data_IF_402925977240
#
_entry.id   IF_402925977240
#
_cell.length_a   1.000
_cell.length_b   1.000
_cell.length_c   1.000
_cell.angle_alpha   90.00
_cell.angle_beta   90.00
_cell.angle_gamma   90.00
#
_symmetry.space_group_name_H-M   'P 1'
#
loop_
_entity.id
_entity.type
_entity.pdbx_description
1 polymer ?
#
# COMPACT_ATOMS: atom_id res chain seq x y z
N UNK A 1 11.55 -13.05 -14.26
CA UNK A 1 11.67 -12.96 -12.76
C UNK A 1 9.59 -12.71 -12.35
N UNK A 2 9.52 -13.60 -11.97
CA UNK A 2 7.77 -13.36 -12.02
C UNK A 2 7.34 -12.61 -10.69
N UNK A 3 6.31 -11.63 -10.76
CA UNK A 3 6.13 -10.52 -9.44
C UNK A 3 5.52 -11.42 -8.70
N UNK A 4 5.91 -10.51 -7.38
CA UNK A 4 5.08 -11.25 -6.24
C UNK A 4 3.81 -10.38 -5.96
N UNK A 5 3.70 -9.37 -6.65
CA UNK A 5 2.59 -9.04 -6.66
C UNK A 5 1.15 -9.45 -6.29
N UNK A 6 0.53 -9.57 -5.55
CA UNK A 6 -1.36 -10.49 -4.98
C UNK A 6 -2.32 -9.33 -5.65
N UNK A 7 -2.95 -9.40 -6.10
CA UNK A 7 -4.38 -8.93 -6.53
C UNK A 7 -4.84 -8.55 -4.53
N UNK A 8 -5.31 -7.20 -4.93
CA UNK A 8 -5.95 -7.03 -4.07
C UNK A 8 -7.09 -5.83 -3.79
N UNK A 9 -8.70 -6.39 -3.42
CA UNK A 9 -9.73 -5.45 -3.62
C UNK A 9 -10.21 -5.43 -2.20
N UNK A 10 -10.59 -3.81 -2.32
CA UNK A 10 -11.22 -3.11 -0.96
C UNK A 10 -12.15 -2.13 -1.72
N UNK A 11 -12.53 -1.69 -0.22
CA UNK A 11 -13.44 -0.53 -0.48
C UNK A 11 -13.35 0.75 0.42
N UNK A 12 -13.51 2.00 0.45
CA UNK A 12 -12.93 2.58 0.51
C UNK A 12 -13.82 4.31 0.43
N UNK A 13 -14.10 4.95 1.51
CA UNK A 13 -15.03 5.90 1.32
C UNK A 13 -15.13 6.81 0.24
N UNK A 14 -15.80 7.41 -0.54
CA UNK A 14 -15.91 7.54 -1.84
C UNK A 14 -14.96 8.98 -1.86
N UNK A 15 -15.10 9.94 -0.67
CA UNK A 15 -14.65 11.28 -0.47
C UNK A 15 -13.06 10.78 -0.43
N UNK A 16 -12.22 9.99 0.59
CA UNK A 16 -11.27 9.72 0.89
C UNK A 16 -10.65 9.28 -0.75
N UNK A 17 -11.14 7.98 -1.18
CA UNK A 17 -11.23 7.99 -2.69
C UNK A 17 -10.62 8.85 -3.68
N UNK A 18 -11.25 9.95 -3.46
CA UNK A 18 -11.15 10.78 -4.17
C UNK A 18 -9.76 12.20 -4.40
N UNK A 19 -9.85 12.15 -2.77
CA UNK A 19 -9.28 12.67 -2.22
C UNK A 19 -7.19 12.09 -2.77
N UNK A 20 -7.50 10.72 -2.45
CA UNK A 20 -5.93 9.61 -2.67
C UNK A 20 -5.79 10.13 -4.06
N UNK A 21 -6.62 10.31 -5.30
CA UNK A 21 -6.25 10.28 -6.57
C UNK A 21 -5.90 11.30 -7.06
N UNK A 22 -6.78 12.83 -6.11
CA UNK A 22 -6.28 13.66 -6.47
C UNK A 22 -4.92 14.02 -6.31
N UNK A 23 -4.12 13.30 -4.85
CA UNK A 23 -2.47 13.43 -4.32
C UNK A 23 -2.17 12.65 -5.60
N UNK A 24 -2.38 11.28 -5.69
CA UNK A 24 -1.31 10.63 -7.47
C UNK A 24 -1.63 11.14 -7.90
N UNK A 25 -2.40 11.87 -8.73
CA UNK A 25 -2.28 12.91 -10.16
C UNK A 25 -1.24 13.54 -9.57
N UNK A 26 -0.83 14.72 -8.54
CA UNK A 26 -0.11 15.65 -8.23
C UNK A 26 1.23 14.96 -8.25
N UNK A 27 1.34 13.89 -7.67
CA UNK A 27 2.62 13.61 -7.56
C UNK A 27 3.14 12.53 -9.09
N UNK A 28 1.94 12.53 -9.96
CA UNK A 28 2.42 11.29 -11.45
C UNK A 28 2.04 10.03 -11.00
N UNK A 29 1.60 9.63 -10.23
CA UNK A 29 1.74 8.78 -9.28
C UNK A 29 0.30 7.58 -9.76
N UNK A 30 0.28 6.63 -10.34
CA UNK A 30 -1.18 5.71 -10.46
C UNK A 30 -1.52 5.67 -9.03
N UNK A 31 -2.78 5.23 -8.85
CA UNK A 31 -3.85 4.99 -7.88
C UNK A 31 -2.74 3.75 -7.32
N UNK A 32 -2.88 3.14 -7.95
CA UNK A 32 -1.75 1.46 -7.52
C UNK A 32 -0.76 1.68 -6.91
N UNK A 33 0.17 2.64 -7.75
CA UNK A 33 1.04 2.99 -7.18
C UNK A 33 1.36 3.67 -5.85
N UNK A 34 0.00 4.48 -5.64
CA UNK A 34 0.25 5.33 -4.88
C UNK A 34 -0.26 4.62 -3.23
N UNK A 35 -0.68 3.66 -3.39
CA UNK A 35 -1.72 3.30 -2.29
C UNK A 35 -0.24 2.05 -1.87
N UNK A 36 0.36 1.48 -3.03
CA UNK A 36 1.03 0.50 -2.65
C UNK A 36 2.40 1.25 -2.04
N UNK A 37 2.95 2.14 -2.39
CA UNK A 37 3.61 3.14 -1.60
C UNK A 37 3.36 3.52 -0.57
N UNK A 38 2.32 3.83 0.40
CA UNK A 38 1.83 4.51 1.34
C UNK A 38 1.64 3.02 2.61
N UNK A 39 1.06 1.78 1.78
CA UNK A 39 1.29 0.78 2.44
C UNK A 39 3.17 0.23 2.73
N UNK A 40 3.58 0.48 2.06
CA UNK A 40 4.99 0.24 2.44
C UNK A 40 5.88 1.41 3.56
N UNK A 41 5.29 2.44 3.35
CA UNK A 41 5.21 3.45 4.52
C UNK A 41 4.70 3.32 5.61
N UNK A 42 3.75 2.77 5.68
CA UNK A 42 3.17 2.22 7.09
C UNK A 42 3.78 0.98 7.56
N UNK A 43 4.19 -0.29 6.82
CA UNK A 43 4.99 -1.37 6.95
C UNK A 43 6.33 -1.06 7.76
N UNK A 44 7.07 0.03 6.92
CA UNK A 44 8.54 0.40 7.80
C UNK A 44 8.28 0.97 8.84
N UNK A 45 7.31 1.58 9.02
CA UNK A 45 7.19 2.68 10.17
C UNK A 45 7.07 1.67 11.47
N UNK A 46 5.86 0.59 11.33
CA UNK A 46 5.67 -0.18 12.33
C UNK A 46 6.94 -1.50 12.24
N UNK A 47 7.72 -1.75 11.32
CA UNK A 47 8.30 -2.61 11.74
C UNK A 47 9.94 -1.54 13.07
N UNK A 48 9.59 -0.34 12.41
CA UNK A 48 10.81 0.70 12.96
C UNK A 48 10.32 0.66 14.42
N UNK A 49 9.14 0.70 14.68
CA UNK A 49 8.49 0.42 16.58
C UNK A 49 8.74 -0.78 17.19
N UNK A 50 8.47 -2.01 15.87
CA UNK A 50 8.30 -2.83 16.95
C UNK A 50 9.16 -4.25 16.24
N UNK A 51 9.94 -3.90 15.37
CA UNK A 51 11.06 -5.04 14.94
C UNK A 51 10.03 -5.51 13.84
N UNK A 52 11.25 -6.34 13.07
CA UNK A 52 10.38 -6.92 11.71
C UNK A 52 8.93 -8.19 12.10
N UNK A 53 8.38 -7.83 11.02
CA UNK A 53 7.13 -8.61 10.63
C UNK A 53 7.34 -10.07 10.23
N UNK A 54 7.72 -10.97 10.83
CA UNK A 54 7.70 -12.51 10.45
C UNK A 54 7.14 -13.12 10.22
N UNK A 55 6.70 -13.97 8.85
CA UNK A 55 5.43 -14.03 8.40
C UNK A 55 6.01 -15.46 8.20
N UNK A 56 4.76 -16.32 8.93
CA UNK A 56 5.34 -17.90 9.02
C UNK A 56 4.44 -18.83 7.65
N UNK A 57 4.88 -19.36 7.22
CA UNK A 57 4.37 -19.58 5.95
C UNK A 57 3.68 -20.95 6.41
N UNK A 58 2.34 -21.22 6.16
CA UNK A 58 1.95 -22.45 6.20
C UNK A 58 1.55 -22.89 5.24
N UNK A 59 2.19 -23.34 4.74
CA UNK A 59 1.97 -24.01 3.39
C UNK A 59 1.32 -25.21 3.56
#
# INVERSE_FOLDING_TARGET
MPTNKAPFTFYMDDIYLQKIKFIAKEETRSLSNMLEHLCKLHITRYEQEHGEIKLYEDE
#
